data_IF_885805560529
#
_entry.id   IF_885805560529
#
_cell.length_a   1.000
_cell.length_b   1.000
_cell.length_c   1.000
_cell.angle_alpha   90.00
_cell.angle_beta   90.00
_cell.angle_gamma   90.00
#
_symmetry.space_group_name_H-M   'P 1'
#
loop_
_entity.id
_entity.type
_entity.pdbx_description
1 polymer ?
#
# COMPACT_ATOMS: atom_id res chain seq x y z
N UNK A 1 30.44 7.10 -2.37
CA UNK A 1 29.58 7.37 -3.72
C UNK A 1 28.63 8.33 -3.91
N UNK A 2 27.90 7.11 -2.78
CA UNK A 2 26.10 8.04 -2.85
C UNK A 2 26.26 9.83 -2.10
N UNK A 3 27.15 9.68 -1.18
CA UNK A 3 26.92 10.95 -0.46
C UNK A 3 27.53 12.40 -1.11
N UNK A 4 28.37 11.73 -1.97
CA UNK A 4 29.32 12.45 -3.05
C UNK A 4 28.28 13.36 -3.89
N UNK A 5 27.56 12.55 -4.82
CA UNK A 5 26.40 13.04 -5.80
C UNK A 5 24.78 12.91 -4.90
N UNK A 6 24.72 13.02 -4.01
CA UNK A 6 23.49 13.71 -3.15
C UNK A 6 23.90 15.10 -2.87
N UNK A 7 25.07 15.95 -3.21
CA UNK A 7 25.36 16.98 -2.64
C UNK A 7 24.70 17.91 -4.24
N UNK A 8 24.58 17.18 -5.15
CA UNK A 8 24.34 18.09 -6.73
C UNK A 8 22.30 18.28 -6.95
N UNK A 9 21.95 17.71 -5.60
CA UNK A 9 20.68 17.89 -5.37
C UNK A 9 20.09 18.44 -4.45
N UNK A 10 18.82 19.24 -4.72
CA UNK A 10 18.32 19.59 -3.38
C UNK A 10 17.22 19.35 -2.17
N UNK A 11 17.03 17.96 -2.66
CA UNK A 11 15.92 17.40 -2.12
C UNK A 11 16.33 15.71 -2.97
N UNK A 12 16.36 14.69 -1.76
CA UNK A 12 16.35 13.39 -2.47
C UNK A 12 15.40 12.55 -1.89
N UNK A 13 14.40 11.88 -2.70
CA UNK A 13 13.20 11.08 -2.30
C UNK A 13 13.66 9.87 -2.45
N UNK A 14 13.22 9.00 -1.15
CA UNK A 14 13.96 7.64 -1.16
C UNK A 14 12.47 6.94 -0.69
N UNK A 15 12.00 6.64 -1.74
CA UNK A 15 10.99 5.41 -1.16
C UNK A 15 11.40 3.75 -1.00
N UNK A 16 11.00 3.05 0.33
CA UNK A 16 11.05 1.65 0.33
C UNK A 16 10.05 1.01 0.40
N UNK A 17 9.58 0.20 -0.66
CA UNK A 17 8.52 -0.57 -0.63
C UNK A 17 8.72 -1.74 0.41
N UNK A 18 7.68 -2.64 1.17
CA UNK A 18 7.81 -3.53 2.16
C UNK A 18 8.67 -3.74 3.07
N UNK A 19 8.70 -3.00 3.99
CA UNK A 19 9.98 -2.47 4.78
C UNK A 19 9.69 -4.14 5.85
N UNK A 20 8.50 -4.51 5.87
CA UNK A 20 8.48 -5.86 6.70
C UNK A 20 9.16 -6.76 6.62
N UNK A 21 9.58 -6.77 5.02
CA UNK A 21 10.46 -7.76 4.44
C UNK A 21 11.80 -8.16 5.14
N UNK A 22 12.22 -7.07 5.38
CA UNK A 22 13.82 -7.18 6.48
C UNK A 22 13.75 -8.48 7.10
N UNK A 23 14.99 -8.74 7.22
CA UNK A 23 14.72 -9.73 8.53
C UNK A 23 15.45 -9.00 9.58
N UNK A 24 15.24 -9.69 10.59
CA UNK A 24 15.34 -8.79 12.15
C UNK A 24 15.28 -9.81 13.35
N UNK A 25 16.57 -10.83 12.34
CA UNK A 25 16.79 -11.99 13.93
C UNK A 25 18.26 -11.20 13.90
N UNK A 26 18.64 -11.81 15.04
CA UNK A 26 19.82 -11.70 15.49
C UNK A 26 21.42 -12.27 14.72
N UNK A 27 21.49 -12.52 13.67
CA UNK A 27 22.67 -13.00 13.06
C UNK A 27 22.27 -12.19 11.89
N UNK A 28 21.51 -11.61 11.27
CA UNK A 28 21.87 -10.91 9.88
C UNK A 28 21.13 -9.72 10.19
N UNK A 29 19.83 -9.09 11.27
CA UNK A 29 19.50 -8.07 11.17
C UNK A 29 19.09 -6.99 10.10
N UNK A 30 19.06 -7.45 8.91
CA UNK A 30 18.92 -6.13 7.80
C UNK A 30 18.59 -4.76 7.90
N UNK A 31 17.21 -5.43 8.83
CA UNK A 31 16.39 -4.45 9.29
C UNK A 31 17.10 -3.25 10.07
N UNK A 32 17.82 -3.06 10.88
CA UNK A 32 18.50 -2.91 12.01
C UNK A 32 19.60 -1.85 10.91
N UNK A 33 20.67 -2.44 10.73
CA UNK A 33 21.27 -2.32 9.49
C UNK A 33 21.14 -0.74 8.67
N UNK A 34 20.22 -1.67 8.12
CA UNK A 34 19.39 -0.83 6.92
C UNK A 34 18.83 0.78 7.96
N UNK A 35 18.04 0.40 8.64
CA UNK A 35 17.59 1.92 9.05
C UNK A 35 18.79 2.90 9.88
N UNK A 36 20.00 2.24 10.77
CA UNK A 36 21.41 2.91 10.96
C UNK A 36 21.47 3.57 9.73
N UNK A 37 22.11 2.98 8.63
CA UNK A 37 22.65 4.03 7.22
C UNK A 37 21.49 4.45 6.73
N UNK A 38 20.32 4.64 7.04
CA UNK A 38 18.93 5.35 6.41
C UNK A 38 19.45 7.07 7.63
N UNK A 39 19.99 6.21 8.97
CA UNK A 39 20.14 7.95 9.55
C UNK A 39 21.38 8.62 9.51
N UNK A 40 22.12 8.25 9.02
CA UNK A 40 23.50 8.70 8.57
C UNK A 40 23.07 9.39 6.87
N UNK A 41 22.28 9.43 6.34
CA UNK A 41 22.15 10.26 5.07
C UNK A 41 22.17 11.79 5.08
N UNK A 42 22.33 12.22 4.07
CA UNK A 42 22.37 13.94 4.41
C UNK A 42 20.88 14.37 4.21
N UNK A 43 20.87 15.46 5.18
CA UNK A 43 19.64 16.03 5.67
C UNK A 43 18.42 16.32 4.34
N UNK A 44 19.16 16.16 3.06
CA UNK A 44 18.80 16.83 1.71
C UNK A 44 17.61 15.25 1.11
N UNK A 45 17.67 13.92 2.08
CA UNK A 45 16.96 12.86 2.32
C UNK A 45 15.89 13.23 2.71
N UNK A 46 14.52 12.71 2.23
CA UNK A 46 13.45 12.14 2.39
C UNK A 46 13.32 11.24 2.18
N UNK A 47 12.62 10.23 3.40
CA UNK A 47 12.55 8.88 3.41
C UNK A 47 11.34 8.60 3.48
N UNK A 48 10.61 7.57 2.58
CA UNK A 48 9.35 6.78 3.10
C UNK A 48 9.55 5.57 2.88
N UNK A 49 8.71 4.60 3.72
CA UNK A 49 8.10 3.66 3.95
C UNK A 49 7.21 3.07 3.97
N UNK A 50 6.79 2.25 3.22
CA UNK A 50 5.60 1.41 3.01
C UNK A 50 6.07 -0.07 3.92
N UNK A 51 5.17 -0.50 4.71
CA UNK A 51 4.66 -1.91 5.19
C UNK A 51 3.31 -2.66 5.41
N UNK A 52 3.32 -3.38 5.77
CA UNK A 52 2.08 -4.40 6.43
C UNK A 52 2.47 -3.81 7.63
N UNK A 53 1.37 -3.61 8.71
CA UNK A 53 1.34 -3.62 9.87
C UNK A 53 1.87 -4.25 11.17
N UNK A 54 3.67 -3.30 11.13
CA UNK A 54 4.20 -3.86 12.03
C UNK A 54 4.54 -2.48 13.14
N UNK A 55 4.01 -3.01 14.46
CA UNK A 55 4.36 -2.28 16.01
C UNK A 55 5.47 -1.64 16.43
N UNK A 56 6.16 -2.48 15.72
CA UNK A 56 8.15 -2.04 16.07
C UNK A 56 8.05 -1.04 15.46
N UNK A 57 7.72 -0.59 14.42
CA UNK A 57 8.45 0.39 13.46
C UNK A 57 7.83 2.01 13.76
N UNK A 58 6.94 2.44 13.82
CA UNK A 58 6.75 3.78 15.16
C UNK A 58 8.00 3.87 16.13
N UNK A 59 8.52 2.97 16.47
CA UNK A 59 9.51 3.02 18.10
C UNK A 59 11.08 3.29 16.91
N UNK A 60 11.29 2.25 16.21
CA UNK A 60 12.32 2.10 15.67
C UNK A 60 12.77 3.33 14.26
N UNK A 61 11.75 4.45 14.10
CA UNK A 61 11.76 4.98 12.54
C UNK A 61 11.53 6.45 13.23
N UNK A 62 10.54 6.48 14.38
CA UNK A 62 10.25 8.00 14.56
C UNK A 62 9.82 8.47 13.53
N UNK A 63 8.87 7.94 12.77
CA UNK A 63 8.79 9.01 11.65
C UNK A 63 8.08 10.25 11.78
N UNK A 64 8.18 11.53 11.23
CA UNK A 64 7.83 12.70 11.20
C UNK A 64 6.31 12.61 10.86
N UNK A 65 5.55 11.68 10.06
CA UNK A 65 4.66 11.60 9.69
C UNK A 65 4.03 10.25 9.46
N UNK A 66 3.09 9.59 10.53
CA UNK A 66 2.52 7.92 9.99
C UNK A 66 1.29 8.20 9.38
N UNK A 67 0.77 7.23 8.43
CA UNK A 67 -0.08 7.34 7.62
C UNK A 67 -0.56 5.77 7.36
N UNK A 68 -1.44 5.59 8.31
CA UNK A 68 -2.31 4.24 8.35
C UNK A 68 -2.82 4.37 6.98
N UNK A 69 -3.18 3.23 6.10
CA UNK A 69 -3.72 3.14 5.14
C UNK A 69 -4.35 2.24 4.95
N UNK A 70 -5.93 1.90 5.22
CA UNK A 70 -7.16 0.83 5.17
C UNK A 70 -7.40 0.55 4.23
N UNK A 71 -8.21 -0.47 3.70
CA UNK A 71 -9.40 -0.78 2.66
C UNK A 71 -10.66 0.44 3.86
N UNK A 72 -11.49 0.95 2.80
CA UNK A 72 -12.35 1.47 3.14
C UNK A 72 -13.36 0.99 1.84
N UNK A 73 -14.51 0.15 2.82
CA UNK A 73 -15.72 -0.29 1.69
C UNK A 73 -16.16 0.45 0.65
N UNK A 74 -16.56 1.92 0.74
CA UNK A 74 -17.32 2.28 -0.04
C UNK A 74 -16.13 2.99 -1.17
N UNK A 75 -15.04 2.99 -0.79
CA UNK A 75 -13.93 3.72 -1.90
C UNK A 75 -13.97 2.14 -2.88
N UNK A 76 -14.05 0.78 -2.36
CA UNK A 76 -13.67 -0.52 -2.98
C UNK A 76 -15.38 -0.83 -3.46
N UNK A 77 -16.51 -0.40 -2.89
CA UNK A 77 -17.76 -0.57 -3.85
C UNK A 77 -17.99 0.99 -4.85
N UNK A 78 -17.74 2.14 -5.08
CA UNK A 78 -17.40 2.77 -5.84
C UNK A 78 -16.33 2.38 -7.19
N UNK A 79 -15.43 2.16 -7.08
CA UNK A 79 -14.09 1.28 -7.46
C UNK A 79 -15.15 0.39 -8.60
N UNK A 80 -15.23 -0.93 -7.84
CA UNK A 80 -16.27 -2.12 -8.27
C UNK A 80 -16.78 -1.87 -9.19
N UNK A 81 -18.31 -0.80 -8.74
CA UNK A 81 -19.33 -0.14 -9.80
C UNK A 81 -18.83 0.25 -11.04
N UNK A 82 -17.70 1.23 -10.77
CA UNK A 82 -17.04 2.24 -12.07
C UNK A 82 -16.44 0.99 -12.87
N UNK A 83 -15.75 -0.13 -12.62
CA UNK A 83 -14.83 -1.07 -13.36
C UNK A 83 -15.97 -1.88 -13.61
N UNK A 84 -17.04 -2.62 -13.58
CA UNK A 84 -18.10 -3.13 -14.14
C UNK A 84 -18.80 -2.62 -14.96
N UNK A 85 -19.37 -1.26 -15.00
CA UNK A 85 -19.90 -0.13 -15.75
C UNK A 85 -18.67 -0.02 -17.12
N UNK A 86 -17.66 0.34 -16.70
CA UNK A 86 -16.75 0.24 -17.72
C UNK A 86 -16.31 -0.81 -18.89
N UNK A 87 -16.96 -2.00 -18.27
CA UNK A 87 -16.03 -3.34 -19.59
C UNK A 87 -17.94 -3.54 -19.88
N UNK A 88 -17.80 -3.27 -21.12
CA UNK A 88 -19.11 -4.15 -22.00
C UNK A 88 -19.19 -5.30 -21.38
N UNK A 89 -18.35 -6.18 -21.92
CA UNK A 89 -18.71 -8.07 -21.13
C UNK A 89 -19.12 -7.92 -19.95
N UNK A 90 -18.42 -7.50 -18.90
CA UNK A 90 -19.09 -7.69 -17.43
C UNK A 90 -20.23 -6.83 -17.12
N UNK A 91 -20.18 -5.71 -17.68
CA UNK A 91 -21.77 -4.79 -17.66
C UNK A 91 -23.24 -5.75 -18.33
N UNK A 92 -23.00 -6.34 -19.35
CA UNK A 92 -23.54 -7.24 -19.90
C UNK A 92 -23.90 -8.61 -18.95
N UNK A 93 -22.87 -8.90 -18.60
CA UNK A 93 -22.85 -10.04 -17.44
C UNK A 93 -24.17 -9.94 -16.54
N UNK A 94 -23.53 -9.04 -15.89
CA UNK A 94 -24.02 -8.22 -14.90
C UNK A 94 -26.04 -7.99 -14.84
N UNK A 95 -26.05 -7.17 -16.09
CA UNK A 95 -27.24 -6.77 -16.38
C UNK A 95 -28.26 -8.30 -16.89
N UNK A 96 -27.47 -9.34 -17.44
CA UNK A 96 -28.39 -10.18 -17.47
C UNK A 96 -29.00 -10.88 -16.33
N UNK A 97 -28.16 -10.90 -15.35
CA UNK A 97 -28.02 -11.52 -14.08
C UNK A 97 -29.17 -10.71 -13.43
N UNK A 98 -28.97 -9.17 -13.66
CA UNK A 98 -30.56 -8.33 -12.96
C UNK A 98 -31.66 -8.90 -13.56
N UNK A 99 -31.87 -9.28 -15.31
CA UNK A 99 -32.75 -9.52 -15.40
C UNK A 99 -33.93 -10.93 -15.01
N UNK A 100 -32.66 -11.96 -14.09
CA UNK A 100 -33.09 -12.60 -13.36
C UNK A 100 -33.53 -12.90 -12.25
N UNK A 101 -32.30 -12.04 -11.29
CA UNK A 101 -32.75 -11.74 -10.19
C UNK A 101 -32.19 -10.17 -9.48
N UNK A 102 -33.32 -9.07 -9.59
CA UNK A 102 -32.66 -7.80 -9.33
C UNK A 102 -32.27 -7.61 -8.29
N UNK A 103 -31.64 -8.39 -7.55
CA UNK A 103 -30.45 -7.95 -6.40
C UNK A 103 -29.02 -8.82 -7.08
N UNK A 104 -28.99 -9.37 -8.09
CA UNK A 104 -27.97 -9.70 -8.51
C UNK A 104 -26.22 -8.97 -8.58
N UNK A 105 -26.68 -7.70 -8.59
CA UNK A 105 -25.65 -6.74 -8.92
C UNK A 105 -25.05 -6.56 -7.75
N UNK A 106 -25.86 -6.18 -6.10
CA UNK A 106 -25.26 -5.77 -5.42
C UNK A 106 -24.86 -7.45 -4.71
N UNK A 107 -25.23 -8.41 -5.01
CA UNK A 107 -25.18 -9.42 -4.34
C UNK A 107 -23.40 -10.09 -4.85
N UNK A 108 -23.08 -9.88 -6.36
CA UNK A 108 -21.76 -9.80 -6.99
C UNK A 108 -21.00 -8.81 -6.03
N UNK A 109 -21.43 -8.14 -5.77
CA UNK A 109 -19.98 -6.65 -5.42
C UNK A 109 -19.97 -6.88 -3.92
N UNK A 110 -21.72 -7.25 -2.86
CA UNK A 110 -20.99 -8.01 -1.98
C UNK A 110 -20.13 -9.07 -1.75
N UNK A 111 -20.09 -10.08 -2.70
CA UNK A 111 -19.41 -11.36 -2.47
C UNK A 111 -17.69 -11.08 -3.05
N UNK A 112 -17.83 -10.32 -3.85
CA UNK A 112 -16.05 -9.26 -4.34
C UNK A 112 -15.57 -8.94 -3.20
N UNK A 113 -16.48 -8.12 -2.56
CA UNK A 113 -16.11 -7.34 -1.05
C UNK A 113 -15.63 -8.20 -0.35
N UNK A 114 -16.40 -9.53 -0.07
CA UNK A 114 -16.30 -10.21 1.36
C UNK A 114 -14.69 -11.06 1.09
N UNK A 115 -15.04 -12.13 -0.35
CA UNK A 115 -13.85 -12.44 -0.91
C UNK A 115 -12.38 -11.31 -0.97
N UNK A 116 -12.45 -10.36 -1.53
CA UNK A 116 -11.04 -9.89 -1.50
C UNK A 116 -10.25 -8.93 -0.15
N UNK A 117 -10.89 -9.71 0.91
CA UNK A 117 -10.52 -9.20 2.44
C UNK A 117 -9.88 -7.78 2.37
N UNK A 118 -10.43 -6.81 1.57
CA UNK A 118 -9.22 -5.50 1.41
C UNK A 118 -8.27 -5.60 0.11
N UNK A 119 -7.73 -6.52 -0.45
CA UNK A 119 -6.93 -6.62 -1.47
C UNK A 119 -7.52 -6.66 -3.23
#
# INVERSE_FOLDING_TARGET
MLKSQAKGFERIFFVIDALDECLDDMETNTLNNFLEICQELPDNFRLMFTSRPVTKFALLIKPGCELKIAANNDDINAYLHKFIKSRPQLNGIVEKGCKADPLFRDKTLETIVDKSHGM
#
